data_IF_104711612384
#
_entry.id   IF_104711612384
#
_cell.length_a   1.000
_cell.length_b   1.000
_cell.length_c   1.000
_cell.angle_alpha   90.00
_cell.angle_beta   90.00
_cell.angle_gamma   90.00
#
_symmetry.space_group_name_H-M   'P 1'
#
loop_
_entity.id
_entity.type
_entity.pdbx_description
1 polymer ?
#
# COMPACT_ATOMS: atom_id res chain seq x y z
N UNK A 1 47.54 43.91 -20.76
CA UNK A 1 47.38 42.87 -20.09
C UNK A 1 46.65 42.98 -18.64
N UNK A 2 46.31 43.98 -18.04
CA UNK A 2 45.81 44.05 -16.55
C UNK A 2 44.31 43.79 -16.86
N UNK A 3 43.60 43.62 -17.98
CA UNK A 3 42.05 43.79 -17.99
C UNK A 3 41.61 42.22 -17.97
N UNK A 4 42.63 41.19 -18.59
CA UNK A 4 42.40 39.80 -18.51
C UNK A 4 42.58 39.03 -17.26
N UNK A 5 43.83 39.60 -16.49
CA UNK A 5 43.97 39.10 -15.24
C UNK A 5 42.89 38.97 -14.43
N UNK A 6 42.47 40.54 -14.35
CA UNK A 6 40.38 40.61 -13.33
C UNK A 6 39.67 39.83 -13.73
N UNK A 7 39.61 39.79 -14.95
CA UNK A 7 38.35 39.29 -15.35
C UNK A 7 38.64 37.82 -15.00
N UNK A 8 39.28 37.39 -15.60
CA UNK A 8 39.98 35.11 -14.74
C UNK A 8 40.40 35.50 -13.46
N UNK A 9 40.35 36.47 -12.56
CA UNK A 9 40.01 36.58 -11.35
C UNK A 9 38.58 36.42 -11.00
N UNK A 10 38.29 37.30 -11.32
CA UNK A 10 36.41 37.12 -10.94
C UNK A 10 35.81 36.18 -11.42
N UNK A 11 36.29 35.32 -12.55
CA UNK A 11 35.66 34.05 -13.25
C UNK A 11 35.45 32.93 -12.11
N UNK A 12 37.03 32.85 -11.74
CA UNK A 12 37.33 31.69 -10.75
C UNK A 12 36.52 32.04 -9.70
N UNK A 13 36.75 32.99 -9.54
CA UNK A 13 35.98 33.18 -7.43
C UNK A 13 34.55 33.08 -7.95
N UNK A 14 33.77 33.69 -8.61
CA UNK A 14 32.56 33.43 -9.20
C UNK A 14 32.07 31.43 -9.37
N UNK A 15 32.90 30.73 -10.07
CA UNK A 15 32.88 29.45 -10.19
C UNK A 15 33.28 28.58 -8.35
N UNK A 16 34.00 29.56 -7.86
CA UNK A 16 34.14 28.60 -6.89
C UNK A 16 33.05 28.85 -5.45
N UNK A 17 32.38 30.21 -5.51
CA UNK A 17 31.01 30.11 -5.01
C UNK A 17 30.01 29.66 -5.19
N UNK A 18 29.90 29.05 -6.68
CA UNK A 18 29.02 27.78 -7.69
C UNK A 18 28.87 26.70 -6.81
N UNK A 19 30.07 26.32 -7.55
CA UNK A 19 30.51 24.99 -6.60
C UNK A 19 30.46 24.90 -5.56
N UNK A 20 30.91 26.05 -4.28
CA UNK A 20 30.67 25.68 -2.87
C UNK A 20 28.90 25.57 -2.45
N UNK A 21 28.49 26.49 -2.74
CA UNK A 21 27.04 26.88 -2.93
C UNK A 21 26.58 25.63 -3.04
N UNK A 22 26.64 24.84 -4.23
CA UNK A 22 26.12 23.23 -4.62
C UNK A 22 26.03 22.86 -3.75
N UNK A 23 27.32 22.33 -3.57
CA UNK A 23 27.95 21.43 -2.67
C UNK A 23 27.22 21.50 -1.34
N UNK A 24 27.03 22.90 -0.56
CA UNK A 24 26.58 23.02 0.54
C UNK A 24 25.17 22.35 0.50
N UNK A 25 24.41 22.49 -0.19
CA UNK A 25 22.68 22.46 -0.43
C UNK A 25 22.62 20.93 -0.88
N UNK A 26 23.77 20.40 -1.80
CA UNK A 26 23.66 18.92 -1.79
C UNK A 26 23.65 17.96 -0.90
N UNK A 27 24.99 18.47 0.07
CA UNK A 27 25.09 17.74 1.35
C UNK A 27 24.39 18.27 2.02
N UNK A 28 23.51 18.94 2.44
CA UNK A 28 22.27 19.38 3.62
C UNK A 28 20.98 18.75 2.86
N UNK A 29 21.23 18.08 1.56
CA UNK A 29 20.21 17.19 1.47
C UNK A 29 20.15 15.78 1.53
N UNK A 30 21.26 15.44 0.87
CA UNK A 30 21.79 14.06 1.62
C UNK A 30 21.79 13.67 3.07
N UNK A 31 22.24 14.72 3.80
CA UNK A 31 22.32 14.78 5.19
C UNK A 31 20.94 14.30 6.26
N UNK A 32 20.08 15.58 5.30
CA UNK A 32 18.51 15.33 5.51
C UNK A 32 17.56 13.78 5.12
N UNK A 33 18.02 13.14 4.03
CA UNK A 33 17.78 12.17 3.71
C UNK A 33 18.16 10.69 4.04
N UNK A 34 19.42 11.18 4.40
CA UNK A 34 19.69 9.81 5.49
C UNK A 34 19.34 10.03 7.10
N UNK A 35 19.33 11.59 7.63
CA UNK A 35 18.36 11.10 9.21
C UNK A 35 16.72 10.85 9.00
N UNK A 36 16.22 11.30 7.59
CA UNK A 36 15.01 10.63 7.44
C UNK A 36 14.95 9.25 7.44
N UNK A 37 16.12 8.15 6.56
CA UNK A 37 15.55 6.99 6.27
C UNK A 37 16.28 6.03 8.05
N UNK A 38 17.22 6.53 8.37
CA UNK A 38 17.43 6.52 9.91
C UNK A 38 16.13 6.52 10.30
N UNK A 39 15.65 7.45 10.87
CA UNK A 39 14.44 7.90 11.45
C UNK A 39 13.54 6.82 11.22
N UNK A 40 13.00 6.46 9.93
CA UNK A 40 12.52 5.48 9.47
C UNK A 40 12.50 3.96 10.64
N UNK A 41 13.75 3.73 10.32
CA UNK A 41 14.11 2.74 10.41
C UNK A 41 14.45 2.07 11.84
N UNK A 42 14.27 3.06 12.69
CA UNK A 42 14.21 3.46 14.47
C UNK A 42 12.68 3.85 14.76
N UNK A 43 12.31 4.35 14.36
CA UNK A 43 11.43 4.48 14.81
C UNK A 43 9.75 3.80 14.50
N UNK A 44 9.68 3.58 12.84
CA UNK A 44 8.75 2.12 12.13
C UNK A 44 8.95 1.08 12.27
N UNK A 45 9.73 0.67 13.23
CA UNK A 45 9.64 -1.02 13.49
C UNK A 45 8.82 -1.87 14.20
N UNK A 46 7.54 -2.00 13.75
CA UNK A 46 6.19 -2.44 14.49
C UNK A 46 6.58 -4.06 14.84
N UNK A 47 7.74 -4.38 14.16
CA UNK A 47 8.19 -5.90 14.83
C UNK A 47 7.00 -6.98 13.61
N UNK A 48 6.63 -8.50 14.27
CA UNK A 48 5.69 -9.03 13.82
C UNK A 48 4.52 -8.95 15.02
N UNK A 49 2.98 -8.96 14.19
CA UNK A 49 2.15 -8.71 14.93
C UNK A 49 1.15 -9.63 14.75
N UNK A 50 0.39 -10.05 15.50
CA UNK A 50 -1.18 -11.10 15.90
C UNK A 50 -1.97 -11.10 14.51
N UNK A 51 -2.77 -11.25 13.66
CA UNK A 51 -3.39 -11.55 12.55
C UNK A 51 -4.25 -12.33 13.06
N UNK A 52 -5.66 -12.35 13.93
CA UNK A 52 -6.27 -13.02 13.83
C UNK A 52 -8.14 -13.11 13.21
N UNK A 53 -8.43 -13.90 13.07
CA UNK A 53 -9.34 -13.83 11.97
C UNK A 53 -10.49 -14.92 12.38
N UNK A 54 -11.58 -14.52 12.74
CA UNK A 54 -12.93 -14.89 13.20
C UNK A 54 -12.90 -15.92 14.26
N UNK A 55 -12.18 -15.02 15.56
CA UNK A 55 -11.98 -15.28 16.66
C UNK A 55 -11.13 -16.39 16.75
N UNK A 56 -9.99 -16.64 16.54
CA UNK A 56 -8.80 -18.07 16.91
C UNK A 56 -9.39 -19.21 15.63
N UNK A 57 -9.76 -18.88 14.38
CA UNK A 57 -9.48 -20.03 13.53
C UNK A 57 -8.55 -20.07 12.75
N UNK A 58 -8.23 -18.88 12.40
CA UNK A 58 -6.92 -18.60 11.98
C UNK A 58 -6.05 -17.25 12.38
N UNK A 59 -5.13 -17.47 13.01
CA UNK A 59 -4.00 -16.72 13.98
C UNK A 59 -2.91 -16.86 12.55
N UNK A 60 -2.56 -15.65 11.96
CA UNK A 60 -1.18 -15.32 11.40
C UNK A 60 -0.43 -14.56 11.72
N UNK A 61 0.71 -14.34 11.71
CA UNK A 61 2.06 -14.11 11.83
C UNK A 61 2.08 -13.10 11.30
N UNK A 62 1.86 -11.94 10.94
CA UNK A 62 2.31 -10.98 9.64
C UNK A 62 3.04 -9.65 10.13
N UNK A 63 3.75 -9.05 9.21
CA UNK A 63 4.45 -8.27 8.79
C UNK A 63 3.81 -6.90 9.80
N UNK A 64 4.21 -6.29 10.82
CA UNK A 64 3.85 -4.51 11.04
C UNK A 64 4.49 -3.77 9.96
N UNK A 65 3.53 -2.66 9.97
CA UNK A 65 3.46 -1.36 9.32
C UNK A 65 2.89 -1.19 8.22
N UNK A 66 2.70 -2.60 7.62
CA UNK A 66 1.49 -2.86 6.06
C UNK A 66 0.26 -2.60 6.36
N UNK A 67 -0.46 -2.49 5.47
CA UNK A 67 -1.70 -2.51 5.40
C UNK A 67 -2.21 -3.90 5.65
N UNK A 68 -3.38 -3.79 6.25
CA UNK A 68 -4.02 -5.29 6.32
C UNK A 68 -5.07 -5.91 5.39
N UNK A 69 -5.21 -5.42 4.16
CA UNK A 69 -5.27 -5.79 2.57
C UNK A 69 -4.17 -6.74 2.36
N UNK A 70 -2.93 -5.78 2.28
CA UNK A 70 -1.84 -6.25 2.21
C UNK A 70 -1.40 -7.78 2.52
N UNK A 71 -1.52 -7.89 4.00
CA UNK A 71 -1.49 -8.90 4.90
C UNK A 71 -2.17 -9.84 4.67
N UNK A 72 -3.32 -9.89 4.12
CA UNK A 72 -4.65 -10.74 3.94
C UNK A 72 -4.19 -11.58 2.73
N UNK A 73 -3.55 -10.46 1.75
CA UNK A 73 -3.54 -10.65 0.34
C UNK A 73 -1.78 -12.20 0.26
N UNK A 74 -1.08 -11.33 1.20
CA UNK A 74 -0.08 -12.61 1.28
C UNK A 74 -0.29 -13.65 1.94
N UNK A 75 -1.06 -13.74 2.68
CA UNK A 75 -1.89 -15.15 3.25
C UNK A 75 -3.10 -16.02 2.83
N UNK A 76 -2.89 -15.57 1.00
CA UNK A 76 -4.18 -15.94 0.01
C UNK A 76 -5.66 -16.45 0.72
N UNK A 77 -5.76 -14.75 1.56
CA UNK A 77 -7.29 -14.28 1.73
C UNK A 77 -7.46 -13.26 1.09
N UNK A 78 -8.22 -13.14 0.28
CA UNK A 78 -8.74 -12.27 -1.06
C UNK A 78 -9.83 -11.72 -0.65
N UNK A 79 -9.61 -10.46 -0.25
CA UNK A 79 -10.88 -9.44 -0.07
C UNK A 79 -11.06 -8.49 -1.41
N UNK A 80 -12.46 -8.25 -1.37
CA UNK A 80 -12.68 -7.66 -2.82
C UNK A 80 -11.76 -6.10 -2.62
N UNK A 81 -11.44 -5.78 -3.79
CA UNK A 81 -10.59 -4.44 -3.92
C UNK A 81 -10.20 -3.85 -5.54
N UNK A 82 -11.41 -3.24 -6.06
CA UNK A 82 -11.78 -2.63 -7.26
C UNK A 82 -10.84 -1.78 -7.63
N UNK A 83 -9.68 -1.26 -6.77
CA UNK A 83 -9.21 -0.32 -6.72
C UNK A 83 -7.84 -0.63 -6.76
N UNK A 84 -7.71 -1.65 -6.16
CA UNK A 84 -6.10 -2.33 -6.10
C UNK A 84 -5.31 -1.45 -4.42
N UNK A 85 -6.20 -1.47 -3.37
CA UNK A 85 -5.71 -1.02 -2.51
C UNK A 85 -5.73 0.62 -2.13
N UNK A 86 -5.84 1.34 -3.49
CA UNK A 86 -5.67 2.86 -3.34
C UNK A 86 -7.20 3.97 -2.20
N UNK A 87 -7.61 3.24 -1.67
CA UNK A 87 -8.85 3.87 -0.72
C UNK A 87 -10.04 4.03 -1.42
N UNK A 88 -10.36 4.51 -2.83
CA UNK A 88 -10.93 4.97 -3.52
C UNK A 88 -12.06 4.29 -4.14
N UNK A 89 -12.39 2.95 -3.89
CA UNK A 89 -13.62 2.32 -3.97
C UNK A 89 -14.65 1.46 -2.94
N UNK A 90 -14.41 1.33 -1.73
CA UNK A 90 -15.08 1.40 -0.82
C UNK A 90 -15.45 -0.35 -0.61
N UNK A 91 -14.70 -1.15 -1.51
CA UNK A 91 -15.34 -2.67 -1.66
C UNK A 91 -14.39 -3.13 -0.35
N UNK A 92 -13.37 -2.97 0.26
CA UNK A 92 -12.39 -3.68 0.82
C UNK A 92 -12.73 -3.06 2.67
N UNK A 93 -14.33 -3.64 2.75
CA UNK A 93 -14.93 -3.14 4.48
C UNK A 93 -14.63 -4.81 4.77
N UNK A 94 -14.73 -4.65 5.88
CA UNK A 94 -13.87 -5.96 6.98
C UNK A 94 -14.50 -5.19 8.26
N UNK A 95 -15.13 -6.39 9.71
CA UNK A 95 -15.05 -5.69 10.87
C UNK A 95 -13.61 -5.83 11.65
N UNK A 96 -13.23 -4.73 12.30
CA UNK A 96 -12.18 -4.73 12.86
C UNK A 96 -12.40 -4.50 13.93
N UNK A 97 -12.23 -5.56 15.16
CA UNK A 97 -13.05 -6.01 16.70
C UNK A 97 -11.77 -5.10 17.61
N UNK A 98 -10.27 -5.22 16.88
CA UNK A 98 -9.64 -4.89 17.81
C UNK A 98 -8.46 -4.05 16.81
N UNK A 99 -7.42 -3.39 17.33
CA UNK A 99 -5.74 -3.24 16.98
C UNK A 99 -5.85 -2.57 15.75
N UNK A 100 -7.46 -2.14 15.62
CA UNK A 100 -7.81 -0.86 14.08
C UNK A 100 -7.28 0.65 13.92
N UNK A 101 -6.60 0.84 15.31
CA UNK A 101 -6.98 2.42 15.49
C UNK A 101 -8.12 3.04 15.30
N UNK A 102 -7.76 4.36 15.19
CA UNK A 102 -9.28 5.36 15.07
C UNK A 102 -9.32 5.20 13.60
N UNK A 103 -10.98 5.63 12.88
CA UNK A 103 -11.65 5.88 11.86
C UNK A 103 -11.07 6.81 11.31
N UNK A 104 -10.23 6.52 10.21
CA UNK A 104 -9.33 7.35 9.21
C UNK A 104 -10.28 8.32 8.53
N UNK A 105 -10.00 9.69 8.30
CA UNK A 105 -10.70 10.78 7.40
C UNK A 105 -11.33 10.31 5.73
N UNK A 106 -10.15 9.50 5.34
CA UNK A 106 -9.98 8.63 3.94
C UNK A 106 -11.30 7.41 3.86
N UNK A 107 -11.75 7.04 5.21
CA UNK A 107 -12.53 6.44 5.21
C UNK A 107 -13.77 6.82 5.31
N UNK A 108 -14.23 7.59 6.03
CA UNK A 108 -15.10 8.75 5.81
C UNK A 108 -16.15 8.64 4.59
N UNK A 109 -15.62 8.80 3.81
CA UNK A 109 -16.21 8.96 2.61
C UNK A 109 -17.29 7.87 1.95
N UNK A 110 -16.63 6.45 2.68
CA UNK A 110 -17.32 5.16 2.14
C UNK A 110 -17.65 4.21 3.05
N UNK A 111 -17.90 5.02 4.51
CA UNK A 111 -18.55 4.06 5.83
C UNK A 111 -19.83 5.37 6.05
N UNK A 112 -20.71 4.04 6.20
CA UNK A 112 -21.90 5.12 6.62
C UNK A 112 -21.62 4.69 8.24
N UNK A 113 -22.47 5.99 8.90
CA UNK A 113 -22.48 6.29 10.47
C UNK A 113 -22.66 4.77 11.32
N UNK A 114 -23.80 4.08 10.58
CA UNK A 114 -24.19 2.23 11.40
C UNK A 114 -22.54 1.69 11.02
N UNK A 115 -21.99 1.74 9.81
CA UNK A 115 -20.60 0.71 9.85
C UNK A 115 -19.53 1.47 10.41
N UNK A 116 -19.74 2.75 10.60
CA UNK A 116 -18.50 3.08 11.67
C UNK A 116 -18.59 2.35 12.86
N UNK A 117 -20.03 2.81 13.77
CA UNK A 117 -20.46 1.83 14.92
C UNK A 117 -20.39 0.67 15.40
N UNK A 118 -20.33 -0.55 14.00
CA UNK A 118 -20.07 -1.64 13.57
C UNK A 118 -18.80 -1.99 13.68
N UNK A 119 -18.21 -1.36 14.08
CA UNK A 119 -16.32 -1.32 13.32
C UNK A 119 -16.16 -1.58 12.30
N UNK A 120 -16.54 -1.49 11.18
CA UNK A 120 -16.70 -1.83 9.77
C UNK A 120 -15.42 -0.90 9.72
N UNK A 121 -14.44 -0.91 8.58
CA UNK A 121 -13.14 -0.35 8.41
C UNK A 121 -12.57 -0.70 7.02
N UNK A 122 -11.75 0.22 6.01
CA UNK A 122 -11.14 -0.19 4.76
C UNK A 122 -9.98 -0.74 5.33
N UNK A 123 -10.22 -2.11 4.85
CA UNK A 123 -8.24 -3.10 5.57
C UNK A 123 -7.36 -2.16 4.73
N UNK A 124 -7.96 -1.87 3.13
CA UNK A 124 -6.68 -1.22 2.72
C UNK A 124 -5.81 0.32 3.26
N UNK A 125 -7.02 0.76 4.03
CA UNK A 125 -6.75 2.27 4.65
C UNK A 125 -5.95 1.57 6.02
N UNK A 126 -6.69 0.89 6.82
CA UNK A 126 -5.81 0.23 7.98
C UNK A 126 -4.54 -0.54 8.21
N UNK A 127 -3.77 0.48 8.80
CA UNK A 127 -2.36 0.01 9.38
C UNK A 127 -2.23 -0.94 10.07
N UNK A 128 -1.65 -2.46 9.81
CA UNK A 128 -1.01 -3.15 11.70
C UNK A 128 -0.04 -2.64 12.18
N UNK A 129 -0.07 -2.32 13.22
CA UNK A 129 0.83 -1.70 14.13
C UNK A 129 1.24 -2.21 15.45
N UNK A 130 0.32 -3.17 15.80
CA UNK A 130 -0.29 -4.23 17.02
C UNK A 130 -1.30 -5.19 16.69
N UNK A 131 -1.47 -6.05 17.46
CA UNK A 131 -2.14 -7.42 17.19
C UNK A 131 -3.50 -7.00 17.07
N UNK A 132 -4.08 -7.36 15.54
CA UNK A 132 -5.24 -7.03 15.29
C UNK A 132 -6.15 -8.05 14.68
N UNK A 133 -7.49 -8.15 15.08
CA UNK A 133 -8.84 -8.71 15.16
C UNK A 133 -10.01 -8.32 14.05
N UNK A 134 -9.63 -9.20 13.18
CA UNK A 134 -10.80 -8.97 12.55
C UNK A 134 -11.97 -10.16 12.32
N UNK A 135 -12.89 -9.87 11.99
CA UNK A 135 -13.88 -10.82 11.39
C UNK A 135 -14.66 -10.62 9.89
N UNK A 136 -13.67 -11.84 8.99
CA UNK A 136 -14.39 -11.69 7.77
C UNK A 136 -15.74 -13.43 7.63
N UNK A 137 -16.74 -12.37 6.49
CA UNK A 137 -17.41 -13.61 6.23
C UNK A 137 -17.07 -14.81 5.78
N UNK A 138 -17.40 -16.37 6.38
CA UNK A 138 -17.63 -17.23 5.48
C UNK A 138 -16.95 -17.20 3.71
N UNK A 139 -18.07 -16.55 3.16
CA UNK A 139 -18.11 -16.49 1.81
C UNK A 139 -16.85 -16.00 1.11
N UNK A 140 -16.18 -14.30 1.99
CA UNK A 140 -15.12 -13.93 1.13
C UNK A 140 -13.61 -15.04 2.09
N UNK A 141 -13.95 -16.50 3.04
CA UNK A 141 -12.89 -16.80 3.18
C UNK A 141 -12.40 -18.00 1.88
N UNK A 142 -13.52 -18.48 0.99
CA UNK A 142 -13.51 -18.83 0.16
C UNK A 142 -13.63 -18.92 -1.12
N UNK A 143 -13.17 -17.67 -1.34
CA UNK A 143 -12.56 -17.17 -2.69
C UNK A 143 -11.42 -18.09 -2.83
N UNK A 144 -11.41 -18.60 -4.11
CA UNK A 144 -9.91 -19.88 -4.84
C UNK A 144 -9.80 -18.77 -6.19
N UNK A 145 -8.55 -18.55 -6.30
CA UNK A 145 -7.44 -18.05 -7.16
C UNK A 145 -7.26 -19.16 -8.10
N UNK A 146 -7.84 -19.10 -9.24
CA UNK A 146 -7.76 -19.78 -10.20
C UNK A 146 -6.25 -19.64 -11.64
N UNK A 147 -5.94 -20.21 -12.23
CA UNK A 147 -4.43 -19.96 -13.31
C UNK A 147 -5.22 -19.99 -14.80
N UNK A 148 -5.35 -19.19 -15.64
CA UNK A 148 -6.10 -19.38 -16.82
C UNK A 148 -5.32 -19.01 -17.76
N UNK A 149 -5.39 -19.20 -19.05
CA UNK A 149 -4.52 -19.07 -20.24
C UNK A 149 -5.77 -18.12 -21.02
N UNK A 150 -4.92 -16.72 -21.29
CA UNK A 150 -5.84 -16.33 -22.29
C UNK A 150 -6.16 -16.78 -23.40
N UNK A 151 -6.77 -17.65 -24.46
CA UNK A 151 -7.08 -18.02 -25.61
C UNK A 151 -7.30 -17.13 -26.54
N UNK A 152 -7.96 -16.35 -26.71
CA UNK A 152 -8.57 -15.28 -27.62
C UNK A 152 -8.75 -13.49 -26.89
N UNK A 153 -8.81 -12.61 -27.44
CA UNK A 153 -9.43 -11.18 -27.39
C UNK A 153 -10.08 -10.60 -28.32
N UNK A 154 -11.15 -10.20 -28.44
CA UNK A 154 -11.82 -9.88 -29.36
C UNK A 154 -12.40 -8.56 -28.74
N UNK A 155 -12.28 -7.30 -29.76
CA UNK A 155 -13.04 -6.12 -29.35
C UNK A 155 -14.30 -6.34 -30.39
N UNK A 156 -15.03 -6.08 -29.51
CA UNK A 156 -16.73 -6.39 -29.81
C UNK A 156 -17.35 -4.87 -30.01
N UNK A 157 -16.81 -3.95 -29.51
CA UNK A 157 -17.35 -2.47 -29.41
C UNK A 157 -16.21 -1.84 -28.79
N UNK A 158 -15.95 -0.20 -29.14
CA UNK A 158 -14.89 0.40 -29.43
C UNK A 158 -14.51 0.87 -27.56
N UNK A 159 -15.25 0.26 -26.52
CA UNK A 159 -15.53 0.54 -25.51
C UNK A 159 -15.23 -1.58 -24.38
N UNK A 160 -15.71 -2.37 -24.97
CA UNK A 160 -16.00 -3.88 -24.97
C UNK A 160 -15.08 -4.30 -25.27
N UNK A 161 -14.23 -5.48 -24.62
CA UNK A 161 -13.51 -6.24 -25.20
C UNK A 161 -13.79 -8.06 -24.62
N UNK A 162 -14.09 -8.76 -25.50
CA UNK A 162 -14.37 -9.98 -24.95
C UNK A 162 -13.17 -10.80 -24.71
N UNK A 163 -12.70 -11.31 -23.93
CA UNK A 163 -11.62 -12.52 -23.35
C UNK A 163 -11.88 -13.69 -23.38
N UNK A 164 -11.63 -14.72 -23.36
CA UNK A 164 -11.57 -16.26 -23.36
C UNK A 164 -10.98 -16.35 -23.25
N UNK A 165 -11.06 -17.24 -21.70
CA UNK A 165 -9.82 -17.72 -20.69
C UNK A 165 -9.99 -19.53 -20.58
N UNK A 166 -8.94 -20.17 -20.66
CA UNK A 166 -9.26 -21.43 -20.25
C UNK A 166 -8.14 -21.80 -19.13
N UNK A 167 -9.02 -22.21 -18.25
CA UNK A 167 -8.44 -22.57 -16.96
C UNK A 167 -6.93 -23.60 -17.16
N UNK A 168 -6.16 -23.50 -16.22
CA UNK A 168 -5.04 -24.25 -16.11
C UNK A 168 -5.75 -26.04 -15.73
N UNK A 169 -5.97 -25.91 -14.71
CA UNK A 169 -6.89 -26.95 -13.94
C UNK A 169 -8.02 -26.85 -13.89
N UNK A 170 -8.16 -28.18 -14.05
CA UNK A 170 -10.12 -28.90 -14.16
C UNK A 170 -10.72 -28.02 -13.02
N UNK A 171 -11.14 -27.25 -12.50
CA UNK A 171 -11.72 -26.33 -11.83
C UNK A 171 -13.50 -26.12 -11.57
N UNK A 172 -13.92 -26.79 -10.56
CA UNK A 172 -15.27 -26.48 -10.83
C UNK A 172 -15.86 -25.44 -9.70
N UNK A 173 -16.11 -24.57 -11.12
CA UNK A 173 -16.27 -23.11 -10.82
C UNK A 173 -18.27 -23.44 -10.49
N UNK A 174 -18.38 -23.54 -8.65
CA UNK A 174 -19.80 -23.45 -8.85
C UNK A 174 -20.35 -22.06 -8.40
N UNK A 175 -21.52 -22.27 -9.31
CA UNK A 175 -22.39 -20.81 -9.50
C UNK A 175 -22.80 -20.58 -7.92
#
# INVERSE_FOLDING_TARGET
MTQIETVTMILASAINVYILSVGTFAGLTVALAGLLILAERFLINYGVCKLDINAGEKPLDVKGGQSLLAALYANEIFIPSACGGKGTCGHCKIVVTAGGGPVLPTETPYLSRQEVRSNVRLACQVKIREDIYVRIPEEMLNVKMFNAVVESATTLTHDIREVRMKLIEPAEIKQ
#
